data_IF_238288060307
#
_entry.id   IF_238288060307
#
_cell.length_a   1.000
_cell.length_b   1.000
_cell.length_c   1.000
_cell.angle_alpha   90.00
_cell.angle_beta   90.00
_cell.angle_gamma   90.00
#
_symmetry.space_group_name_H-M   'P 1'
#
loop_
_entity.id
_entity.type
_entity.pdbx_description
1 polymer ?
#
# COMPACT_ATOMS: atom_id res chain seq x y z
N UNK A 1 13.83 15.79 47.92
CA UNK A 1 14.00 14.62 47.11
C UNK A 1 12.80 13.65 47.13
N UNK A 2 12.08 14.17 45.85
CA UNK A 2 10.77 12.83 45.99
C UNK A 2 11.38 11.71 45.89
N UNK A 3 11.18 10.71 46.50
CA UNK A 3 11.09 9.11 46.36
C UNK A 3 10.02 9.50 44.98
N UNK A 4 10.14 8.97 43.81
CA UNK A 4 9.08 8.63 42.60
C UNK A 4 8.71 6.81 42.76
N UNK A 5 8.41 5.91 44.09
CA UNK A 5 8.10 4.88 43.74
C UNK A 5 6.92 4.60 42.78
N UNK A 6 7.22 4.51 41.24
CA UNK A 6 6.60 4.00 40.73
C UNK A 6 6.40 1.97 40.34
N UNK A 7 6.26 1.24 41.75
CA UNK A 7 5.78 0.19 41.27
C UNK A 7 4.70 -0.01 40.19
N UNK A 8 4.66 -0.25 39.44
CA UNK A 8 3.88 -1.02 37.75
C UNK A 8 4.18 -2.43 38.28
N UNK A 9 2.80 -2.74 39.01
CA UNK A 9 2.64 -3.94 39.17
C UNK A 9 1.77 -5.17 37.91
N UNK A 10 2.98 -5.78 37.14
CA UNK A 10 2.69 -7.03 36.05
C UNK A 10 1.47 -8.01 36.55
N UNK A 11 0.36 -7.82 36.33
CA UNK A 11 -0.91 -8.09 37.34
C UNK A 11 -1.13 -9.75 36.09
N UNK A 12 -1.24 -11.41 36.99
CA UNK A 12 -1.94 -11.92 36.07
C UNK A 12 -3.24 -12.41 36.47
N UNK A 13 -4.08 -12.09 35.30
CA UNK A 13 -5.24 -11.90 34.29
C UNK A 13 -6.12 -13.47 35.35
N UNK A 14 -7.18 -13.34 35.41
CA UNK A 14 -8.11 -14.57 35.58
C UNK A 14 -9.20 -14.54 35.02
N UNK A 15 -9.99 -15.54 35.23
CA UNK A 15 -11.95 -15.02 34.54
C UNK A 15 -12.14 -14.01 34.95
N UNK A 16 -12.08 -13.17 36.04
CA UNK A 16 -12.94 -12.51 37.04
C UNK A 16 -12.88 -10.80 36.29
N UNK A 17 -11.15 -11.10 35.82
CA UNK A 17 -10.20 -9.65 35.57
C UNK A 17 -10.13 -9.24 34.07
N UNK A 18 -9.70 -10.79 33.52
CA UNK A 18 -9.51 -10.70 31.87
C UNK A 18 -10.88 -9.71 31.49
N UNK A 19 -11.83 -9.36 31.58
CA UNK A 19 -13.06 -8.36 30.82
C UNK A 19 -12.66 -7.05 31.27
N UNK A 20 -11.67 -6.89 32.31
CA UNK A 20 -11.96 -5.32 32.82
C UNK A 20 -10.46 -4.66 31.72
N UNK A 21 -10.01 -5.75 31.45
CA UNK A 21 -8.19 -5.22 31.49
C UNK A 21 -8.23 -6.18 29.74
N UNK A 22 -9.74 -6.46 28.94
CA UNK A 22 -9.21 -6.82 27.83
C UNK A 22 -8.88 -5.94 26.20
N UNK A 23 -8.81 -4.85 26.84
CA UNK A 23 -8.12 -3.85 25.97
C UNK A 23 -7.09 -3.08 26.12
N UNK A 24 -6.15 -3.79 27.55
CA UNK A 24 -4.80 -3.47 28.00
C UNK A 24 -3.67 -4.51 27.35
N UNK A 25 -2.38 -3.93 26.73
CA UNK A 25 -1.61 -4.87 26.51
C UNK A 25 -1.51 -6.13 27.19
N UNK A 26 -2.04 -7.28 26.60
CA UNK A 26 -1.47 -8.83 27.43
C UNK A 26 -0.70 -9.69 26.58
N UNK A 27 0.42 -10.26 27.39
CA UNK A 27 1.04 -11.09 27.35
C UNK A 27 0.04 -12.67 27.35
N UNK A 28 0.41 -13.48 26.41
CA UNK A 28 -0.56 -14.51 26.59
C UNK A 28 0.84 -15.60 26.31
N UNK A 29 0.83 -16.61 27.31
CA UNK A 29 1.93 -17.51 27.81
C UNK A 29 1.92 -18.78 28.56
N UNK A 30 2.35 -19.97 27.71
CA UNK A 30 2.17 -21.03 28.68
C UNK A 30 3.38 -21.09 29.59
N UNK A 31 4.01 -21.78 30.50
CA UNK A 31 4.66 -22.76 31.20
C UNK A 31 6.07 -23.70 30.71
N UNK A 32 4.74 -24.33 29.66
CA UNK A 32 6.06 -25.73 29.00
C UNK A 32 6.77 -24.21 27.86
N UNK A 33 6.70 -23.17 27.48
CA UNK A 33 6.90 -22.76 26.01
C UNK A 33 8.02 -21.26 27.13
N UNK A 34 7.59 -20.94 27.88
CA UNK A 34 8.28 -19.75 28.89
C UNK A 34 8.36 -19.94 29.85
N UNK A 35 9.65 -20.09 30.29
CA UNK A 35 10.53 -20.22 31.63
C UNK A 35 10.06 -19.18 32.52
N UNK A 36 9.41 -19.00 34.35
CA UNK A 36 9.31 -18.21 34.97
C UNK A 36 10.58 -17.12 34.98
N UNK A 37 11.69 -17.51 34.80
CA UNK A 37 12.39 -16.34 35.05
C UNK A 37 12.80 -15.51 33.01
N UNK A 38 12.29 -16.05 31.76
CA UNK A 38 12.25 -15.30 31.03
C UNK A 38 10.96 -14.07 31.30
N UNK A 39 9.84 -14.53 31.92
CA UNK A 39 8.64 -14.14 32.45
C UNK A 39 8.97 -12.83 33.38
N UNK A 40 9.92 -13.08 34.23
CA UNK A 40 10.41 -12.10 35.12
C UNK A 40 11.78 -10.90 34.49
N UNK A 41 12.60 -11.47 33.38
CA UNK A 41 13.46 -11.04 32.77
C UNK A 41 12.12 -9.53 31.74
N UNK A 42 11.13 -10.30 31.15
CA UNK A 42 10.18 -9.25 30.56
C UNK A 42 9.63 -8.36 31.63
N UNK A 43 9.11 -8.47 32.70
CA UNK A 43 8.49 -7.57 33.74
C UNK A 43 9.70 -6.48 34.03
N UNK A 44 10.75 -7.06 34.52
CA UNK A 44 11.71 -5.54 34.34
C UNK A 44 12.12 -5.07 33.13
N UNK A 45 11.98 -5.55 32.44
CA UNK A 45 11.69 -4.29 30.74
C UNK A 45 10.55 -3.52 30.85
N UNK A 46 9.87 -4.09 31.21
CA UNK A 46 8.35 -3.81 30.99
C UNK A 46 8.13 -1.84 32.12
N UNK A 47 8.61 -2.79 33.25
CA UNK A 47 9.00 -0.99 34.03
C UNK A 47 9.52 -0.29 33.36
N UNK A 48 10.73 -0.51 32.58
CA UNK A 48 11.07 0.96 31.37
C UNK A 48 10.10 1.54 30.61
N UNK A 49 8.67 0.47 30.57
CA UNK A 49 7.66 1.41 29.79
C UNK A 49 6.76 1.95 30.48
N UNK A 50 6.18 2.98 30.51
CA UNK A 50 4.95 3.73 30.99
C UNK A 50 3.61 3.10 30.70
N UNK A 51 3.63 1.64 30.35
CA UNK A 51 2.13 0.84 30.19
C UNK A 51 2.80 -0.07 30.88
N UNK A 52 1.22 -0.79 31.60
CA UNK A 52 0.96 -1.75 31.96
C UNK A 52 0.43 -2.93 31.36
N UNK A 53 1.80 -3.99 31.23
CA UNK A 53 1.18 -4.96 30.81
C UNK A 53 0.65 -6.37 31.70
N UNK A 54 -0.36 -6.31 30.75
CA UNK A 54 -0.94 -7.53 32.45
C UNK A 54 -0.47 -9.05 30.99
N UNK A 55 -0.59 -10.20 31.98
CA UNK A 55 0.02 -11.72 31.92
C UNK A 55 -1.35 -12.39 32.00
N UNK A 56 -1.83 -13.34 30.73
CA UNK A 56 -2.34 -14.96 31.35
C UNK A 56 -1.70 -16.13 30.94
N UNK A 57 -1.95 -17.10 31.65
CA UNK A 57 -1.43 -18.25 31.71
C UNK A 57 -2.30 -18.70 30.86
N UNK A 58 -2.40 -19.54 30.05
CA UNK A 58 -2.92 -20.30 28.67
C UNK A 58 -3.57 -21.19 28.97
N UNK A 59 -2.58 -22.23 29.85
CA UNK A 59 -2.38 -23.47 30.39
C UNK A 59 -3.34 -23.72 31.24
N UNK A 60 -3.40 -22.64 32.09
CA UNK A 60 -4.36 -22.21 33.10
C UNK A 60 -6.17 -22.17 32.74
N UNK A 61 -5.70 -20.70 31.49
CA UNK A 61 -7.22 -20.69 31.20
C UNK A 61 -7.43 -20.25 30.12
N UNK A 62 -7.24 -21.95 29.29
CA UNK A 62 -7.64 -22.37 27.96
C UNK A 62 -8.32 -21.65 27.03
N UNK A 63 -9.79 -21.78 27.86
CA UNK A 63 -10.85 -21.16 26.77
C UNK A 63 -10.82 -19.61 26.89
N UNK A 64 -10.55 -18.35 27.59
CA UNK A 64 -9.79 -17.39 27.41
C UNK A 64 -8.94 -17.25 26.17
N UNK A 65 -8.03 -17.73 26.47
CA UNK A 65 -6.82 -17.97 25.27
C UNK A 65 -7.47 -18.05 23.83
N UNK A 66 -8.21 -19.73 23.86
CA UNK A 66 -8.99 -19.62 22.52
C UNK A 66 -9.86 -19.32 22.33
N UNK A 67 -10.69 -17.83 22.89
CA UNK A 67 -12.00 -17.15 22.47
C UNK A 67 -11.14 -16.00 21.65
N UNK A 68 -9.96 -15.84 22.48
CA UNK A 68 -8.99 -14.51 22.00
C UNK A 68 -8.14 -14.85 20.95
N UNK A 69 -8.30 -16.26 20.12
CA UNK A 69 -7.42 -16.43 18.85
C UNK A 69 -6.18 -16.67 18.71
N UNK A 70 -5.75 -17.01 20.27
CA UNK A 70 -4.12 -17.30 20.22
C UNK A 70 -3.94 -18.49 20.35
N UNK A 71 -3.00 -18.88 19.24
CA UNK A 71 -2.82 -20.18 18.36
C UNK A 71 -0.84 -20.36 18.94
N UNK A 72 -0.49 -19.18 18.93
CA UNK A 72 1.15 -18.88 18.89
C UNK A 72 1.35 -18.80 20.12
N UNK A 73 2.21 -19.26 21.03
CA UNK A 73 2.69 -18.99 22.54
C UNK A 73 3.96 -18.96 22.34
N UNK A 74 4.65 -17.96 23.05
CA UNK A 74 4.31 -16.73 23.72
C UNK A 74 3.23 -15.94 22.97
N UNK A 75 2.73 -14.71 23.10
CA UNK A 75 2.10 -13.86 22.00
C UNK A 75 1.70 -12.50 23.14
N UNK A 76 1.72 -11.49 22.61
CA UNK A 76 1.59 -10.73 22.99
C UNK A 76 -0.37 -9.52 22.07
N UNK A 77 -0.63 -9.68 22.74
CA UNK A 77 -1.94 -8.28 22.20
C UNK A 77 -1.75 -7.17 22.33
N UNK A 78 -1.97 -6.08 21.66
CA UNK A 78 -2.19 -5.14 22.61
C UNK A 78 -3.39 -4.19 21.24
N UNK A 79 -4.41 -3.55 21.80
CA UNK A 79 -5.50 -2.92 21.34
C UNK A 79 -5.56 -1.43 21.29
N UNK A 80 -5.79 -0.91 20.12
CA UNK A 80 -5.39 0.70 19.96
C UNK A 80 -6.85 0.87 18.73
N UNK A 81 -7.71 2.00 19.39
CA UNK A 81 -9.08 1.75 19.00
C UNK A 81 -9.79 1.17 18.49
N UNK A 82 -10.03 0.48 19.85
CA UNK A 82 -10.76 -1.48 19.51
C UNK A 82 -10.61 -2.19 18.20
N UNK A 83 -9.25 -1.78 17.92
CA UNK A 83 -8.18 -3.24 16.88
C UNK A 83 -7.40 -3.60 17.49
N UNK A 84 -7.43 -4.79 17.08
CA UNK A 84 -6.23 -5.24 18.34
C UNK A 84 -5.38 -6.03 17.39
N UNK A 85 -4.23 -5.98 17.58
CA UNK A 85 -2.68 -6.31 16.91
C UNK A 85 -2.34 -7.25 17.51
N UNK A 86 -1.24 -8.43 16.88
CA UNK A 86 -1.04 -9.63 17.70
C UNK A 86 0.31 -10.01 17.22
N UNK A 87 1.42 -9.95 18.28
CA UNK A 87 2.96 -10.68 17.77
C UNK A 87 3.22 -11.84 18.53
N UNK A 88 3.35 -12.65 17.82
CA UNK A 88 3.63 -14.68 18.65
C UNK A 88 4.90 -14.70 18.26
N UNK A 89 5.30 -15.81 18.84
CA UNK A 89 6.39 -16.88 18.77
C UNK A 89 7.77 -15.98 19.18
N UNK A 90 8.88 -16.63 18.76
CA UNK A 90 10.19 -15.83 19.31
C UNK A 90 10.22 -14.61 19.94
N UNK A 91 9.35 -13.56 18.59
CA UNK A 91 9.32 -11.82 18.72
C UNK A 91 8.66 -11.54 20.25
N UNK A 92 7.74 -12.09 20.68
CA UNK A 92 6.73 -12.39 21.66
C UNK A 92 7.63 -12.84 22.53
N UNK A 93 8.98 -13.36 23.23
CA UNK A 93 9.29 -13.97 23.99
C UNK A 93 10.17 -12.84 24.55
N UNK A 94 10.99 -12.19 23.54
CA UNK A 94 11.77 -11.17 23.80
C UNK A 94 11.19 -9.71 24.57
N UNK A 95 11.36 -9.28 25.75
CA UNK A 95 11.00 -7.97 25.96
C UNK A 95 11.31 -6.42 25.36
N UNK A 96 12.12 -6.43 24.66
CA UNK A 96 12.97 -5.15 23.85
C UNK A 96 11.64 -4.81 22.49
N UNK A 97 11.36 -6.30 21.78
CA UNK A 97 10.41 -6.48 20.58
C UNK A 97 8.93 -6.15 21.16
N UNK A 98 8.64 -6.55 22.47
CA UNK A 98 7.26 -6.29 22.71
C UNK A 98 6.68 -5.16 23.28
N UNK A 99 8.18 -4.11 23.99
CA UNK A 99 8.26 -2.98 24.32
C UNK A 99 7.99 -1.86 22.84
N UNK A 100 9.05 -2.35 21.99
CA UNK A 100 8.56 -1.96 20.49
C UNK A 100 7.56 -1.86 20.04
N UNK A 101 7.07 -3.39 20.01
CA UNK A 101 5.29 -4.07 19.20
C UNK A 101 4.20 -2.87 20.24
N UNK A 102 4.10 -3.10 21.31
CA UNK A 102 3.30 -1.97 21.78
C UNK A 102 3.15 -0.96 22.06
N UNK A 103 4.18 0.20 22.09
CA UNK A 103 4.40 1.40 21.38
C UNK A 103 4.13 2.23 20.53
N UNK A 104 4.48 1.16 19.54
CA UNK A 104 4.10 1.22 18.39
C UNK A 104 2.61 1.19 17.69
N UNK A 105 2.27 0.28 18.35
CA UNK A 105 0.67 0.07 18.25
C UNK A 105 0.08 0.90 18.64
N UNK A 106 0.12 1.45 20.15
CA UNK A 106 -0.33 2.64 21.10
C UNK A 106 0.04 3.74 21.03
N UNK A 107 1.05 4.21 19.56
CA UNK A 107 1.06 5.37 19.13
C UNK A 107 0.28 6.11 17.93
N UNK A 108 0.05 7.18 17.92
CA UNK A 108 -0.80 7.76 16.54
C UNK A 108 0.03 6.86 15.49
N UNK A 109 -0.70 6.67 14.21
CA UNK A 109 -0.12 7.11 12.65
C UNK A 109 0.08 7.97 12.52
N UNK A 110 -0.13 9.62 13.06
CA UNK A 110 0.04 10.41 12.44
C UNK A 110 1.29 10.76 13.16
N UNK A 111 2.48 11.28 12.50
CA UNK A 111 3.98 11.86 12.24
C UNK A 111 3.64 13.15 13.15
N UNK A 112 4.39 13.72 14.01
CA UNK A 112 4.22 15.18 15.02
C UNK A 112 4.98 16.04 14.29
N UNK A 113 3.99 16.70 13.23
CA UNK A 113 5.27 17.76 12.56
C UNK A 113 4.13 19.02 12.63
N UNK A 114 5.24 20.28 12.68
CA UNK A 114 4.74 21.76 13.12
C UNK A 114 3.59 22.13 12.05
N UNK A 115 3.95 21.75 11.14
CA UNK A 115 3.53 22.69 9.55
C UNK A 115 3.24 21.42 8.43
N UNK A 116 2.36 21.72 7.72
CA UNK A 116 2.18 20.63 6.53
C UNK A 116 3.54 20.79 5.44
N UNK A 117 4.16 21.53 5.13
CA UNK A 117 5.11 22.29 4.72
C UNK A 117 6.29 21.27 5.14
N UNK A 118 6.32 21.49 6.48
CA UNK A 118 7.70 20.23 7.00
C UNK A 118 7.77 19.08 7.03
N UNK A 119 6.19 18.46 7.00
CA UNK A 119 6.03 17.06 6.32
C UNK A 119 6.50 17.00 4.90
N UNK A 120 6.02 17.39 4.14
CA UNK A 120 6.09 17.21 2.99
C UNK A 120 7.58 16.96 2.35
N UNK A 121 8.44 18.15 3.07
CA UNK A 121 9.81 18.23 3.27
C UNK A 121 10.59 17.11 3.45
N UNK A 122 10.16 16.52 4.68
CA UNK A 122 10.68 15.54 5.20
C UNK A 122 10.38 14.16 3.91
N UNK A 123 8.89 13.84 3.54
CA UNK A 123 8.48 12.44 2.89
C UNK A 123 10.08 12.97 1.89
N UNK A 124 9.85 14.33 0.91
CA UNK A 124 10.60 14.60 -0.13
C UNK A 124 12.43 13.86 0.46
N UNK A 125 12.83 14.40 1.21
CA UNK A 125 14.12 14.10 2.01
C UNK A 125 14.36 12.73 1.99
N UNK A 126 13.28 11.87 2.70
CA UNK A 126 13.26 10.60 2.53
C UNK A 126 12.68 9.61 1.50
N UNK A 127 12.53 10.49 0.42
CA UNK A 127 12.48 9.77 -0.42
C UNK A 127 11.32 8.73 -0.55
N UNK A 128 10.18 8.83 0.21
CA UNK A 128 8.47 8.86 0.10
C UNK A 128 7.62 8.64 -0.77
N UNK A 129 7.34 7.88 -2.14
CA UNK A 129 6.99 8.47 -3.18
C UNK A 129 5.85 8.37 -2.82
N UNK A 130 4.80 7.79 -1.86
CA UNK A 130 3.64 7.77 -1.42
C UNK A 130 3.35 7.94 0.00
N UNK A 131 2.46 9.05 0.90
CA UNK A 131 2.12 9.17 1.49
C UNK A 131 0.75 10.57 1.73
N UNK A 132 0.70 10.22 3.16
CA UNK A 132 -0.80 10.87 2.97
C UNK A 132 -0.67 11.90 4.50
N UNK A 133 -2.24 13.03 3.75
CA UNK A 133 -2.24 14.09 4.69
C UNK A 133 -3.63 14.37 4.92
N UNK A 134 -4.04 14.19 6.62
CA UNK A 134 -5.13 13.90 6.76
C UNK A 134 -5.71 15.82 7.21
N UNK A 135 -6.78 16.00 7.52
CA UNK A 135 -6.90 17.79 7.91
C UNK A 135 -8.43 17.28 8.38
N UNK A 136 -8.69 17.81 9.50
CA UNK A 136 -9.95 17.73 9.90
C UNK A 136 -10.16 18.63 11.71
N UNK A 137 -11.50 18.64 12.04
CA UNK A 137 -11.56 18.79 13.46
C UNK A 137 -10.88 17.76 14.50
N UNK A 138 -10.89 16.78 14.33
CA UNK A 138 -11.12 15.27 14.91
C UNK A 138 -9.94 14.25 14.23
N UNK A 139 -8.40 13.95 15.14
CA UNK A 139 -7.68 13.67 14.50
C UNK A 139 -8.16 11.73 14.70
N UNK A 140 -8.63 11.79 16.36
CA UNK A 140 -8.70 10.32 16.44
C UNK A 140 -10.26 9.95 15.59
N UNK A 141 -10.68 10.68 14.77
CA UNK A 141 -12.07 10.24 13.96
C UNK A 141 -11.02 9.95 12.96
N UNK A 142 -10.55 10.51 12.21
CA UNK A 142 -9.90 10.49 10.80
C UNK A 142 -8.79 9.09 10.99
N UNK A 143 -7.97 8.96 11.95
CA UNK A 143 -7.36 8.09 12.13
C UNK A 143 -8.27 6.39 12.37
N UNK A 144 -8.87 6.68 12.90
CA UNK A 144 -10.02 5.42 13.02
C UNK A 144 -10.43 4.88 11.77
N UNK A 145 -10.80 5.90 10.53
CA UNK A 145 -11.54 5.65 9.27
C UNK A 145 -10.04 4.70 8.53
N UNK A 146 -8.62 4.91 9.08
CA UNK A 146 -7.78 4.43 8.23
C UNK A 146 -6.60 3.48 9.10
N UNK A 147 -6.95 3.02 10.32
CA UNK A 147 -6.48 2.29 10.98
C UNK A 147 -6.48 0.76 10.96
N UNK A 148 -6.44 0.11 9.37
CA UNK A 148 -6.07 -1.07 8.97
C UNK A 148 -4.76 -0.89 8.05
N UNK A 149 -4.94 0.60 8.38
CA UNK A 149 -3.55 0.56 7.29
C UNK A 149 -2.33 1.44 7.74
N UNK A 150 -2.34 1.68 9.54
CA UNK A 150 -1.66 2.19 10.69
C UNK A 150 -0.05 2.22 9.93
N UNK A 151 -0.08 0.88 9.72
CA UNK A 151 1.84 0.17 9.84
C UNK A 151 1.85 0.01 7.91
N UNK A 152 1.15 0.85 7.02
CA UNK A 152 1.51 0.32 5.74
C UNK A 152 1.51 1.98 4.97
N UNK A 153 1.28 2.79 5.53
CA UNK A 153 1.50 4.45 5.44
C UNK A 153 2.03 5.30 5.90
N UNK A 154 2.17 6.31 5.14
CA UNK A 154 3.26 7.40 6.02
C UNK A 154 2.07 8.44 5.92
N UNK A 155 1.77 8.91 6.79
CA UNK A 155 0.57 9.66 7.53
C UNK A 155 1.00 11.17 8.32
N UNK A 156 0.53 12.14 8.52
CA UNK A 156 0.46 13.61 9.18
C UNK A 156 -1.38 13.64 9.47
N UNK A 157 -1.46 14.28 10.30
CA UNK A 157 -2.88 14.99 10.48
C UNK A 157 -2.31 16.86 10.99
N UNK A 158 -3.18 17.61 10.13
CA UNK A 158 -2.91 19.11 10.83
C UNK A 158 -4.94 19.43 10.59
N UNK A 159 -4.83 20.21 12.59
CA UNK A 159 -5.90 20.65 12.43
C UNK A 159 -6.56 21.26 11.39
N UNK A 160 -8.12 21.16 11.18
CA UNK A 160 -8.78 22.07 10.04
C UNK A 160 -9.94 21.99 10.45
N UNK A 161 -11.20 23.04 10.22
CA UNK A 161 -12.08 23.45 10.33
C UNK A 161 -13.13 22.34 8.53
N UNK A 162 -12.15 21.53 7.65
CA UNK A 162 -12.92 21.12 6.74
C UNK A 162 -11.92 20.00 7.21
N UNK A 163 -13.04 18.67 6.55
CA UNK A 163 -12.12 17.29 6.66
C UNK A 163 -11.84 17.07 5.07
N UNK A 164 -10.52 16.69 5.03
CA UNK A 164 -9.64 16.19 3.76
C UNK A 164 -9.16 15.32 4.27
N UNK A 165 -9.06 14.22 3.26
CA UNK A 165 -8.13 12.80 2.90
C UNK A 165 -7.11 13.22 1.55
N UNK A 166 -6.07 13.22 1.57
CA UNK A 166 -5.34 13.72 0.66
C UNK A 166 -4.26 12.56 0.59
N UNK A 167 -4.04 11.83 -0.31
CA UNK A 167 -2.69 11.06 -0.93
C UNK A 167 -1.60 11.86 -1.77
N UNK A 168 -0.58 11.65 -1.05
CA UNK A 168 0.54 12.38 -2.48
C UNK A 168 1.47 11.02 -3.11
N UNK A 169 1.27 11.01 -4.22
CA UNK A 169 1.90 10.09 -5.16
C UNK A 169 2.72 10.33 -6.40
N UNK A 170 4.16 10.16 -5.81
CA UNK A 170 4.90 10.78 -6.65
C UNK A 170 5.46 11.96 -7.19
N UNK A 171 4.87 12.94 -6.38
CA UNK A 171 4.36 14.21 -6.66
C UNK A 171 3.36 14.65 -6.80
N UNK A 172 2.28 13.98 -7.10
CA UNK A 172 1.31 14.25 -7.75
C UNK A 172 0.15 14.36 -6.27
N UNK A 173 -0.66 15.20 -6.34
CA UNK A 173 -1.58 15.25 -5.21
C UNK A 173 -3.50 14.54 -5.58
N UNK A 174 -3.85 13.91 -4.60
CA UNK A 174 -5.00 12.98 -5.10
C UNK A 174 -5.89 13.59 -3.66
N UNK A 175 -7.10 13.96 -3.97
CA UNK A 175 -7.95 14.19 -2.79
C UNK A 175 -9.18 12.91 -2.68
N UNK A 176 -9.36 12.66 -2.16
CA UNK A 176 -10.40 12.24 -1.53
C UNK A 176 -12.23 12.76 -1.82
N UNK A 177 -12.48 11.67 -2.54
CA UNK A 177 -13.98 12.25 -2.61
C UNK A 177 -14.54 11.45 -2.40
N UNK A 178 -15.83 11.41 -1.67
CA UNK A 178 -16.78 10.43 -1.16
C UNK A 178 -17.06 10.69 0.65
N UNK A 179 -17.45 9.51 0.91
CA UNK A 179 -18.23 9.45 2.32
C UNK A 179 -17.18 8.74 3.30
N UNK A 180 -17.01 9.63 4.45
CA UNK A 180 -16.24 9.38 5.38
C UNK A 180 -16.36 8.33 6.45
N UNK A 181 -16.52 7.05 5.56
CA UNK A 181 -16.44 5.87 6.17
C UNK A 181 -15.45 5.09 6.24
N UNK A 182 -15.59 3.93 6.71
CA UNK A 182 -13.80 3.04 6.73
C UNK A 182 -13.47 2.32 5.89
N UNK A 183 -14.64 2.21 4.71
CA UNK A 183 -14.58 1.57 4.22
C UNK A 183 -13.96 2.42 2.65
N UNK A 184 -14.88 3.39 2.45
CA UNK A 184 -14.63 4.20 1.53
C UNK A 184 -12.95 4.54 1.51
N UNK A 185 -12.38 5.55 2.75
CA UNK A 185 -11.63 5.73 3.15
C UNK A 185 -10.24 4.30 2.56
N UNK A 186 -10.81 3.55 3.38
CA UNK A 186 -9.68 1.89 2.96
C UNK A 186 -9.31 1.97 1.40
N UNK A 187 -10.50 2.07 0.53
CA UNK A 187 -10.26 1.51 -0.50
C UNK A 187 -9.97 2.64 -1.32
N UNK A 188 -9.87 4.23 -0.94
CA UNK A 188 -8.96 5.03 -1.43
C UNK A 188 -7.50 5.30 -1.21
N UNK A 189 -7.43 4.71 0.27
CA UNK A 189 -5.93 4.60 0.64
C UNK A 189 -5.42 3.35 -0.28
N UNK A 190 -6.18 2.38 -0.27
CA UNK A 190 -5.36 1.11 -0.85
C UNK A 190 -5.43 1.29 -2.50
N UNK A 191 -5.89 2.10 -3.31
CA UNK A 191 -6.14 2.55 -4.87
C UNK A 191 -4.50 3.46 -5.16
N UNK A 192 -4.67 4.44 -3.48
CA UNK A 192 -3.62 5.40 -3.61
C UNK A 192 -1.97 5.12 -3.33
N UNK A 193 -1.80 3.55 -2.62
CA UNK A 193 -0.98 2.84 -2.47
C UNK A 193 -0.69 1.88 -3.49
N UNK A 194 -0.79 1.61 -4.19
CA UNK A 194 -0.61 1.22 -6.12
C UNK A 194 0.20 2.18 -6.20
N UNK A 195 1.41 1.19 -7.37
CA UNK A 195 2.43 2.37 -7.99
C UNK A 195 2.01 2.60 -9.40
N UNK A 196 2.22 3.76 -9.29
CA UNK A 196 1.86 4.56 -11.54
C UNK A 196 2.11 3.65 -12.13
N UNK A 197 3.42 2.81 -11.82
CA UNK A 197 4.09 2.03 -12.74
C UNK A 197 4.81 0.54 -12.05
N UNK A 198 3.61 0.10 -11.65
CA UNK A 198 3.82 -1.36 -11.12
C UNK A 198 4.29 -2.47 -12.34
N UNK A 199 5.33 -3.90 -11.65
CA UNK A 199 4.94 -4.93 -12.32
C UNK A 199 3.58 -5.64 -12.80
N UNK A 200 3.41 -6.04 -13.69
CA UNK A 200 1.82 -6.57 -14.33
C UNK A 200 2.42 -8.14 -13.49
N UNK A 201 1.35 -8.34 -12.88
CA UNK A 201 0.44 -9.63 -12.32
C UNK A 201 -0.52 -10.04 -12.57
N UNK A 202 -0.73 -11.21 -12.63
CA UNK A 202 -1.93 -12.19 -12.45
C UNK A 202 -3.20 -11.66 -12.64
N UNK A 203 -3.45 -11.01 -11.18
CA UNK A 203 -4.30 -10.37 -11.12
C UNK A 203 -4.87 -8.89 -11.65
N UNK A 204 -4.06 -8.45 -12.18
CA UNK A 204 -3.68 -6.91 -13.34
C UNK A 204 -3.93 -7.25 -14.61
N UNK A 205 -3.46 -8.70 -15.10
CA UNK A 205 -3.53 -9.17 -16.21
C UNK A 205 -5.14 -9.53 -16.48
N UNK A 206 -5.86 -9.12 -15.90
CA UNK A 206 -7.32 -9.32 -16.17
C UNK A 206 -7.87 -7.79 -16.52
N UNK A 207 -7.12 -6.83 -15.89
CA UNK A 207 -7.78 -4.97 -16.02
C UNK A 207 -6.99 -5.23 -17.78
N UNK A 208 -5.70 -5.70 -18.18
CA UNK A 208 -5.61 -5.71 -20.05
C UNK A 208 -7.12 -6.11 -20.80
N UNK A 209 -8.14 -6.69 -20.26
CA UNK A 209 -9.69 -6.97 -20.82
C UNK A 209 -10.51 -5.94 -20.77
N UNK A 210 -10.41 -5.21 -19.55
CA UNK A 210 -11.56 -4.17 -19.67
C UNK A 210 -11.08 -3.25 -19.83
N UNK A 211 -9.64 -2.37 -19.22
CA UNK A 211 -9.09 -1.04 -18.95
C UNK A 211 -8.52 -0.56 -20.39
N UNK A 212 -7.87 0.40 -20.57
CA UNK A 212 -7.03 0.77 -20.98
C UNK A 212 -5.67 0.75 -20.51
N UNK A 213 -4.67 -0.10 -21.18
CA UNK A 213 -3.04 -0.38 -20.13
C UNK A 213 -2.09 -0.13 -21.12
N UNK A 214 -1.11 0.83 -20.82
CA UNK A 214 0.19 0.73 -21.26
C UNK A 214 1.21 0.30 -20.62
N UNK A 215 1.58 -0.73 -21.55
CA UNK A 215 3.05 -1.93 -20.89
C UNK A 215 4.63 -1.57 -21.71
N UNK A 216 5.34 -0.93 -20.95
CA UNK A 216 6.85 -0.72 -20.68
C UNK A 216 7.25 -2.55 -21.08
N UNK A 217 7.42 -2.92 -21.96
CA UNK A 217 8.05 -3.90 -21.80
C UNK A 217 9.71 -4.09 -21.94
N UNK A 218 10.46 -4.69 -21.16
CA UNK A 218 11.76 -4.23 -20.92
C UNK A 218 12.47 -5.86 -20.15
N UNK A 219 13.68 -6.08 -20.69
CA UNK A 219 14.86 -6.88 -19.96
C UNK A 219 15.45 -6.17 -18.50
N UNK A 220 14.82 -6.63 -17.21
CA UNK A 220 15.56 -5.92 -15.90
C UNK A 220 16.66 -6.30 -15.78
N UNK A 221 17.30 -7.17 -16.43
CA UNK A 221 18.86 -7.74 -16.11
C UNK A 221 19.65 -6.73 -16.72
N UNK A 222 18.86 -6.09 -18.39
CA UNK A 222 19.81 -4.93 -18.93
C UNK A 222 19.98 -3.84 -18.56
N UNK A 223 20.60 -3.13 -18.23
CA UNK A 223 21.47 -2.14 -17.46
C UNK A 223 20.88 -0.79 -18.48
N UNK A 224 20.96 -0.60 -19.92
CA UNK A 224 20.82 0.11 -20.56
C UNK A 224 18.73 0.10 -20.58
N UNK A 225 18.23 -0.99 -20.13
CA UNK A 225 16.65 -0.70 -19.95
C UNK A 225 16.48 -0.26 -18.86
N UNK A 226 17.31 -0.39 -17.52
CA UNK A 226 17.18 0.04 -16.38
C UNK A 226 17.29 1.79 -16.41
N UNK A 227 17.92 2.30 -17.37
CA UNK A 227 17.86 3.74 -17.12
C UNK A 227 16.76 4.27 -18.24
N UNK A 228 16.04 3.64 -19.53
CA UNK A 228 15.23 3.83 -19.76
C UNK A 228 13.66 3.51 -19.19
N UNK A 229 13.49 2.75 -18.15
CA UNK A 229 12.42 2.44 -17.16
C UNK A 229 12.50 3.73 -16.15
N UNK A 230 13.59 3.89 -15.77
CA UNK A 230 13.75 5.49 -14.85
C UNK A 230 13.11 6.49 -15.56
N UNK A 231 13.53 6.97 -16.95
CA UNK A 231 12.80 7.40 -17.92
C UNK A 231 11.13 7.40 -17.81
N UNK A 232 10.60 6.60 -18.03
CA UNK A 232 9.24 5.77 -18.28
C UNK A 232 8.63 6.55 -16.70
N UNK A 233 9.32 6.10 -15.52
CA UNK A 233 8.75 6.41 -14.50
C UNK A 233 8.46 7.75 -14.55
N UNK A 234 9.31 8.37 -14.82
CA UNK A 234 9.54 10.05 -14.95
C UNK A 234 7.91 10.75 -15.73
N UNK A 235 8.10 9.73 -16.67
CA UNK A 235 7.00 10.58 -17.53
C UNK A 235 5.98 10.32 -17.59
N UNK A 236 5.46 8.81 -16.63
CA UNK A 236 4.14 8.35 -16.13
C UNK A 236 3.97 9.42 -14.84
N UNK A 237 5.17 9.95 -14.08
CA UNK A 237 4.46 10.87 -12.72
C UNK A 237 4.13 11.82 -13.06
N UNK A 238 4.12 12.52 -14.72
CA UNK A 238 4.12 13.63 -15.18
C UNK A 238 2.72 13.60 -15.70
N UNK A 239 2.34 12.59 -16.61
CA UNK A 239 1.29 12.14 -16.92
C UNK A 239 0.04 11.89 -16.14
N UNK A 240 0.39 11.05 -15.39
CA UNK A 240 -0.88 10.83 -14.08
C UNK A 240 -1.12 11.94 -13.49
N UNK A 241 -0.25 13.19 -13.35
CA UNK A 241 -0.76 14.59 -12.92
C UNK A 241 -1.63 15.59 -13.62
N UNK A 242 -1.55 15.10 -15.44
CA UNK A 242 -2.60 15.65 -16.19
C UNK A 242 -3.49 15.51 -16.29
N UNK A 243 -3.38 13.81 -16.43
CA UNK A 243 -4.43 12.82 -16.83
C UNK A 243 -5.64 13.05 -15.81
N UNK A 244 -5.67 13.16 -14.14
CA UNK A 244 -6.41 13.11 -13.47
C UNK A 244 -7.26 14.06 -13.17
N UNK A 245 -6.56 15.24 -14.17
CA UNK A 245 -7.22 16.73 -14.51
C UNK A 245 -8.28 16.42 -15.93
N UNK A 246 -8.43 16.00 -16.92
CA UNK A 246 -8.79 15.43 -18.14
C UNK A 246 -9.69 14.63 -17.62
N UNK A 247 -10.12 13.83 -16.82
CA UNK A 247 -10.89 12.34 -16.54
C UNK A 247 -10.59 11.79 -17.96
N UNK A 248 -9.58 10.59 -18.08
CA UNK A 248 -9.17 10.44 -18.34
C UNK A 248 -7.94 8.96 -18.09
N UNK A 249 -8.48 7.57 -18.06
CA UNK A 249 -7.42 6.99 -16.97
C UNK A 249 -6.90 5.76 -18.05
N UNK A 250 -5.52 5.99 -18.26
CA UNK A 250 -5.05 4.37 -18.90
C UNK A 250 -3.71 4.38 -17.47
N UNK A 251 -4.03 2.76 -17.18
CA UNK A 251 -3.16 2.51 -16.20
C UNK A 251 -1.53 2.19 -17.08
N UNK A 252 -0.87 2.46 -15.96
CA UNK A 252 0.95 2.13 -16.35
C UNK A 252 1.53 1.26 -15.75
N UNK A 253 2.02 -0.22 -16.36
CA UNK A 253 2.40 -1.17 -15.98
C UNK A 253 3.98 -1.65 -16.52
N UNK A 254 4.71 -2.08 -16.16
CA UNK A 254 5.78 -2.73 -16.65
C UNK A 254 5.82 -4.23 -16.50
N UNK A 255 6.59 -4.97 -17.96
CA UNK A 255 6.73 -6.39 -17.64
C UNK A 255 7.90 -6.84 -18.43
N UNK A 256 8.20 -8.39 -18.72
CA UNK A 256 9.16 -8.93 -19.69
C UNK A 256 8.52 -9.82 -20.63
N UNK A 257 9.43 -9.74 -21.64
CA UNK A 257 9.07 -10.49 -22.43
C UNK A 257 9.06 -11.71 -22.52
N UNK A 258 9.54 -12.62 -21.20
CA UNK A 258 9.71 -13.66 -20.50
C UNK A 258 8.68 -13.95 -19.53
N UNK A 259 7.84 -13.22 -19.39
CA UNK A 259 6.44 -13.09 -18.36
C UNK A 259 5.93 -14.53 -18.81
N UNK A 260 5.78 -15.23 -17.93
CA UNK A 260 4.95 -16.54 -18.63
C UNK A 260 3.56 -16.08 -19.03
N UNK A 261 2.90 -15.80 -17.99
CA UNK A 261 1.46 -15.26 -18.11
C UNK A 261 1.01 -14.44 -19.15
N UNK A 262 1.91 -13.66 -19.58
CA UNK A 262 1.93 -13.03 -21.09
C UNK A 262 2.45 -13.53 -22.20
N UNK A 263 3.03 -14.44 -21.93
CA UNK A 263 3.46 -15.48 -23.22
C UNK A 263 2.58 -15.27 -24.40
N UNK A 264 1.29 -15.81 -24.59
CA UNK A 264 0.62 -16.40 -25.41
C UNK A 264 0.14 -14.21 -25.92
N UNK A 265 -0.29 -13.45 -25.11
CA UNK A 265 -0.09 -11.97 -25.59
C UNK A 265 1.27 -11.78 -26.44
N UNK A 266 2.57 -11.79 -25.92
CA UNK A 266 3.56 -11.95 -26.78
C UNK A 266 3.80 -12.62 -28.10
N UNK A 267 3.52 -13.90 -27.70
CA UNK A 267 3.60 -14.61 -29.30
C UNK A 267 2.36 -14.33 -30.11
N UNK A 268 1.03 -13.48 -29.84
CA UNK A 268 0.54 -13.29 -30.57
C UNK A 268 0.90 -12.11 -32.01
N UNK A 269 1.66 -10.91 -30.23
CA UNK A 269 2.19 -9.88 -31.24
C UNK A 269 3.14 -10.30 -32.11
N UNK A 270 4.20 -10.80 -32.03
CA UNK A 270 5.35 -11.30 -33.06
C UNK A 270 6.05 -10.15 -32.79
N UNK A 271 6.13 -9.66 -31.26
CA UNK A 271 7.56 -8.42 -31.52
C UNK A 271 8.88 -8.85 -31.19
N UNK A 272 9.68 -8.02 -31.81
CA UNK A 272 11.07 -8.44 -31.27
C UNK A 272 11.42 -8.11 -30.37
N UNK A 273 12.32 -8.64 -29.01
CA UNK A 273 12.05 -8.79 -27.74
C UNK A 273 13.76 -8.56 -27.56
N UNK A 274 14.41 -8.54 -28.20
CA UNK A 274 15.91 -7.20 -28.46
C UNK A 274 15.90 -5.92 -27.86
N UNK A 275 14.84 -5.80 -27.83
CA UNK A 275 14.89 -3.73 -27.21
C UNK A 275 13.54 -3.65 -26.73
N UNK A 276 13.82 -2.45 -25.77
CA UNK A 276 12.16 -2.19 -24.90
C UNK A 276 11.39 -2.16 -25.90
N UNK A 277 9.78 -2.02 -25.51
CA UNK A 277 8.81 -1.51 -26.06
C UNK A 277 7.81 -1.19 -25.32
N UNK A 278 6.96 0.12 -25.76
CA UNK A 278 5.81 0.55 -24.96
C UNK A 278 4.72 -0.18 -25.74
N UNK A 279 3.53 -0.71 -25.57
CA UNK A 279 2.43 -1.03 -25.75
C UNK A 279 1.15 -0.81 -25.10
N UNK A 280 0.33 -0.22 -25.97
CA UNK A 280 -0.86 0.43 -25.62
C UNK A 280 -2.18 -0.83 -25.85
N UNK A 281 -2.61 -1.27 -25.10
CA UNK A 281 -3.71 -2.37 -25.30
C UNK A 281 -5.03 -2.09 -24.40
N UNK A 282 -6.13 -2.35 -24.82
CA UNK A 282 -7.79 -2.65 -24.32
C UNK A 282 -8.40 -4.07 -24.84
N UNK A 283 -8.20 -5.58 -24.06
CA UNK A 283 -9.23 -6.37 -24.27
C UNK A 283 -8.35 -6.89 -25.67
N UNK A 284 -9.03 -7.66 -27.09
CA UNK A 284 -7.98 -8.05 -27.96
C UNK A 284 -7.51 -7.10 -28.68
N UNK A 285 -7.22 -5.61 -28.36
CA UNK A 285 -6.68 -4.58 -29.28
C UNK A 285 -5.27 -3.96 -28.40
N UNK A 286 -4.73 -4.20 -29.19
CA UNK A 286 -3.07 -3.14 -29.16
C UNK A 286 -2.64 -2.61 -30.18
N UNK A 287 -1.81 -1.50 -29.52
CA UNK A 287 -1.09 -1.00 -30.23
C UNK A 287 0.74 -0.74 -29.85
N UNK A 288 1.33 -0.24 -30.51
CA UNK A 288 3.16 -0.58 -30.61
C UNK A 288 3.37 1.02 -30.77
N UNK A 289 4.07 1.85 -29.76
CA UNK A 289 4.87 3.11 -29.68
C UNK A 289 6.03 2.76 -30.48
N UNK A 290 6.57 2.86 -31.47
CA UNK A 290 7.98 2.40 -32.35
C UNK A 290 8.96 3.04 -32.03
N UNK A 291 9.02 4.55 -31.26
CA UNK A 291 9.84 5.15 -31.28
C UNK A 291 10.97 4.55 -29.99
N UNK A 292 12.09 5.19 -30.41
CA UNK A 292 13.15 4.71 -28.92
C UNK A 292 13.12 6.08 -27.89
N UNK A 293 12.70 6.83 -28.36
CA UNK A 293 12.45 8.32 -27.57
C UNK A 293 11.23 8.57 -26.90
N UNK A 294 10.46 8.66 -25.73
CA UNK A 294 9.62 9.25 -25.38
C UNK A 294 8.99 10.46 -25.52
N UNK A 295 9.49 11.49 -26.51
CA UNK A 295 8.89 12.50 -26.65
C UNK A 295 8.06 13.01 -27.01
N UNK A 296 7.36 12.07 -27.88
CA UNK A 296 6.21 12.12 -28.56
C UNK A 296 5.26 10.82 -27.80
N UNK A 297 5.70 10.09 -26.41
CA UNK A 297 4.89 9.41 -26.20
C UNK A 297 3.40 9.91 -25.83
N UNK A 298 3.55 11.01 -25.53
CA UNK A 298 2.04 11.85 -24.72
C UNK A 298 0.97 11.95 -26.07
N UNK A 299 1.46 12.54 -27.07
CA UNK A 299 0.79 12.71 -28.34
C UNK A 299 0.05 11.18 -28.86
N UNK A 300 0.80 10.17 -28.67
CA UNK A 300 0.67 8.74 -28.77
C UNK A 300 -0.72 8.37 -28.55
N UNK A 301 -0.11 8.56 -26.46
CA UNK A 301 -1.47 8.19 -25.82
C UNK A 301 -2.68 9.27 -25.97
N UNK A 302 -2.78 9.89 -25.93
CA UNK A 302 -3.92 11.14 -26.59
C UNK A 302 -4.91 10.68 -27.95
N UNK A 303 -3.66 10.37 -28.69
CA UNK A 303 -3.91 9.39 -29.76
C UNK A 303 -4.89 8.42 -29.85
N UNK A 304 -4.10 7.59 -28.95
CA UNK A 304 -5.39 6.15 -28.83
C UNK A 304 -6.37 6.64 -27.87
N UNK A 305 -6.39 7.70 -26.82
CA UNK A 305 -7.42 7.79 -26.00
C UNK A 305 -8.80 8.47 -27.17
N UNK A 306 -7.94 9.27 -28.21
CA UNK A 306 -9.23 9.79 -28.62
C UNK A 306 -9.88 9.06 -30.13
N UNK A 307 -9.38 7.50 -30.06
CA UNK A 307 -9.38 6.72 -31.18
C UNK A 307 -8.70 7.42 -32.61
N UNK A 308 -8.00 8.28 -32.60
CA UNK A 308 -7.06 8.53 -33.73
C UNK A 308 -6.11 7.92 -34.35
N UNK A 309 -5.51 7.22 -33.16
CA UNK A 309 -4.46 6.06 -33.29
C UNK A 309 -5.79 4.13 -33.97
N UNK A 310 -5.39 3.98 -35.17
CA UNK A 310 -5.91 2.56 -35.89
C UNK A 310 -5.26 1.73 -34.57
N UNK A 311 -6.13 0.70 -34.02
CA UNK A 311 -5.38 -0.37 -33.25
C UNK A 311 -5.17 -1.63 -33.87
N UNK A 312 -4.29 -2.57 -33.65
CA UNK A 312 -4.27 -3.93 -34.22
C UNK A 312 -5.23 -4.55 -33.29
N UNK A 313 -5.62 -6.00 -33.85
CA UNK A 313 -6.33 -7.11 -33.25
C UNK A 313 -5.21 -7.84 -32.88
N UNK A 314 -4.73 -8.31 -31.60
CA UNK A 314 -4.26 -9.90 -31.56
C UNK A 314 -4.36 -11.01 -31.98
N UNK A 315 -3.60 -11.17 -32.85
CA UNK A 315 -3.54 -12.48 -33.96
C UNK A 315 -4.12 -11.90 -35.33
N UNK A 316 -4.63 -10.81 -35.54
CA UNK A 316 -5.36 -10.33 -36.52
C UNK A 316 -4.31 -9.96 -37.78
N UNK A 317 -3.95 -10.18 -39.36
CA UNK A 317 -3.23 -8.83 -39.85
C UNK A 317 -4.31 -7.88 -40.01
N UNK A 318 -3.31 -6.71 -39.98
CA UNK A 318 -3.89 -5.46 -40.03
C UNK A 318 -5.15 -5.39 -41.34
N UNK A 319 -6.24 -4.43 -40.84
CA UNK A 319 -7.61 -4.46 -41.38
C UNK A 319 -7.17 -3.27 -42.48
N UNK A 320 -6.73 -3.28 -43.71
CA UNK A 320 -6.82 -2.51 -45.30
C UNK A 320 -8.28 -1.87 -44.44
N UNK A 321 -7.83 -0.34 -44.19
CA UNK A 321 -9.55 0.28 -45.10
C UNK A 321 -9.31 0.02 -46.32
N UNK A 322 -10.93 -0.53 -47.04
CA UNK A 322 -11.06 0.06 -48.47
C UNK A 322 -11.46 1.26 -48.22
N UNK A 323 -10.79 2.40 -48.79
CA UNK A 323 -11.22 3.02 -49.36
C UNK A 323 -12.48 3.06 -50.14
N UNK A 324 -13.41 3.62 -50.30
CA UNK A 324 -14.33 4.02 -51.07
C UNK A 324 -13.78 4.80 -51.52
N UNK A 325 -13.40 5.17 -52.46
CA UNK A 325 -13.49 5.95 -53.63
C UNK A 325 -14.54 6.11 -54.38
N UNK A 326 -15.18 7.66 -54.13
CA UNK A 326 -16.94 7.44 -54.18
C UNK A 326 -16.56 8.49 -55.60
N UNK A 327 -16.46 7.44 -57.17
CA UNK A 327 -16.84 7.77 -58.10
C UNK A 327 -17.93 8.66 -58.22
N UNK A 328 -18.07 9.75 -57.71
CA UNK A 328 -19.01 10.80 -58.35
C UNK A 328 -18.63 11.59 -60.07
N UNK A 329 -19.29 10.63 -60.78
CA UNK A 329 -19.52 10.98 -62.22
C UNK A 329 -20.88 11.09 -62.55
N UNK A 330 -21.47 12.41 -62.38
CA UNK A 330 -22.65 12.95 -62.98
C UNK A 330 -22.67 14.45 -63.01
#
# INVERSE_FOLDING_TARGET
>A
MLLSISFQLVVDLDSKTFERFEKAPILFYDNSVMSEKALQTIEIAQNNVAMNIYKINCAVWTDICKNEGQKNLPSVKATYMNVSYTMSGEEAADPEKQAYFISSTMSSMFGTYGTKQQFMDKMEQQKHDVYFVFQGPNATFLEGLALEHKNKIYAAYFESSTQKIIAFRYGSEFTFVGDYDRESVGQFIRQSRKQLFGKLDIEEYKQLTRDWVCLFVFDPRQESHKSKAKDMKRFIQKQTHDQTKAGREITFFHTSFQNRDLKNFFNAIKLDSSMPRIIVTRGEQFQVFEEESFAHLDEFLDGVLLEKVQMMKIGGRPQQKREQIEDDEL
#
